data_IF_915002011068
#
_entry.id   IF_915002011068
#
_cell.length_a   1.000
_cell.length_b   1.000
_cell.length_c   1.000
_cell.angle_alpha   90.00
_cell.angle_beta   90.00
_cell.angle_gamma   90.00
#
_symmetry.space_group_name_H-M   'P 1'
#
loop_
_entity.id
_entity.type
_entity.pdbx_description
1 polymer ?
#
# COMPACT_ATOMS: atom_id res chain seq x y z
N UNK A 1 -24.40 -23.79 -7.29
CA UNK A 1 -24.70 -22.66 -7.69
C UNK A 1 -23.25 -21.64 -7.64
N UNK A 2 -23.08 -21.75 -5.90
CA UNK A 2 -21.79 -20.85 -4.95
C UNK A 2 -20.64 -21.31 -5.58
N UNK A 3 -20.19 -22.58 -5.96
CA UNK A 3 -19.09 -23.55 -6.68
C UNK A 3 -18.92 -23.04 -7.50
N UNK A 4 -19.65 -22.51 -8.33
CA UNK A 4 -19.87 -22.07 -10.14
C UNK A 4 -18.61 -20.90 -10.37
N UNK A 5 -19.20 -19.91 -9.61
CA UNK A 5 -18.85 -18.31 -9.58
C UNK A 5 -17.82 -18.13 -8.91
N UNK A 6 -17.34 -18.75 -8.34
CA UNK A 6 -15.69 -18.94 -7.58
C UNK A 6 -14.78 -19.84 -7.71
N UNK A 7 -14.82 -21.00 -9.03
CA UNK A 7 -14.01 -21.99 -9.25
C UNK A 7 -12.11 -21.19 -9.29
N UNK A 8 -12.27 -19.86 -9.67
CA UNK A 8 -11.14 -19.37 -10.31
C UNK A 8 -9.99 -18.46 -9.11
N UNK A 9 -10.79 -18.72 -7.43
CA UNK A 9 -10.84 -17.77 -6.60
C UNK A 9 -10.22 -18.78 -4.84
N UNK A 10 -9.32 -18.19 -4.61
CA UNK A 10 -9.15 -18.93 -3.54
C UNK A 10 -8.77 -18.28 -2.24
N UNK A 11 -9.29 -18.20 -1.26
CA UNK A 11 -9.39 -17.27 0.06
C UNK A 11 -7.63 -17.68 0.66
N UNK A 12 -6.76 -17.13 1.09
CA UNK A 12 -6.06 -16.96 2.31
C UNK A 12 -5.43 -16.67 3.46
N UNK A 13 -5.42 -17.06 4.44
CA UNK A 13 -5.53 -16.33 6.16
C UNK A 13 -4.44 -16.30 5.82
N UNK A 14 -3.50 -14.82 6.26
CA UNK A 14 -2.19 -14.49 6.92
C UNK A 14 -2.27 -13.21 6.87
N UNK A 15 -0.94 -12.96 7.02
CA UNK A 15 -0.82 -11.37 7.66
C UNK A 15 -0.09 -11.25 5.64
N UNK A 16 0.15 -9.61 5.67
CA UNK A 16 0.45 -8.61 4.46
C UNK A 16 1.55 -9.09 4.46
N UNK A 17 2.74 -9.00 5.83
CA UNK A 17 3.87 -9.13 6.02
C UNK A 17 4.47 -10.75 5.64
N UNK A 18 3.73 -11.98 5.52
CA UNK A 18 3.89 -13.03 5.53
C UNK A 18 3.25 -13.57 4.69
N UNK A 19 3.27 -13.56 3.66
CA UNK A 19 2.03 -13.78 2.65
C UNK A 19 2.08 -15.51 2.39
N UNK A 20 1.07 -16.07 2.76
CA UNK A 20 0.54 -17.59 2.46
C UNK A 20 0.56 -17.68 1.36
N UNK A 21 1.36 -17.39 0.30
CA UNK A 21 1.52 -17.89 -1.33
C UNK A 21 3.47 -18.19 -1.26
N UNK A 22 3.47 -19.17 -2.50
CA UNK A 22 4.65 -19.25 -2.81
C UNK A 22 5.03 -18.33 -3.55
N UNK A 23 6.57 -18.09 -3.69
CA UNK A 23 7.29 -17.80 -4.54
C UNK A 23 6.66 -17.53 -5.88
N UNK A 24 6.83 -16.52 -6.15
CA UNK A 24 7.27 -16.40 -7.63
C UNK A 24 5.89 -16.83 -8.73
N UNK A 25 4.60 -17.02 -7.54
CA UNK A 25 3.73 -17.49 -8.74
C UNK A 25 2.47 -16.28 -9.37
N UNK A 26 2.43 -15.22 -8.71
CA UNK A 26 1.76 -13.99 -9.08
C UNK A 26 1.90 -13.08 -10.17
N UNK A 27 1.27 -13.05 -11.19
CA UNK A 27 1.35 -11.89 -12.17
C UNK A 27 1.34 -10.31 -11.66
N UNK A 28 0.46 -10.09 -10.81
CA UNK A 28 -0.02 -9.47 -10.41
C UNK A 28 -0.28 -9.16 -9.09
N UNK A 29 0.24 -7.76 -8.00
CA UNK A 29 -0.35 -7.70 -6.41
C UNK A 29 -1.24 -6.52 -6.80
N UNK A 30 -2.65 -6.47 -6.04
CA UNK A 30 -3.73 -5.16 -5.93
C UNK A 30 -3.93 -4.96 -4.41
N UNK A 31 -3.43 -4.01 -3.80
CA UNK A 31 -3.46 -3.28 -2.62
C UNK A 31 -4.29 -2.15 -3.00
N UNK A 32 -5.44 -2.19 -1.97
CA UNK A 32 -5.91 -0.88 -1.74
C UNK A 32 -6.13 -0.56 0.02
N UNK A 33 -5.95 0.76 0.50
CA UNK A 33 -5.72 1.07 1.68
C UNK A 33 -5.86 0.20 2.96
N UNK A 34 -4.50 -0.44 2.84
CA UNK A 34 -4.36 -1.27 3.70
C UNK A 34 -2.83 -1.63 4.03
N UNK A 35 -1.80 -1.41 3.13
CA UNK A 35 -0.20 -1.34 3.53
C UNK A 35 0.19 -0.22 5.13
N UNK A 36 -0.41 0.84 5.25
CA UNK A 36 -0.34 1.83 6.08
C UNK A 36 -0.65 1.81 7.53
N UNK A 37 -1.19 -0.10 7.31
CA UNK A 37 -1.67 -0.42 8.69
C UNK A 37 -0.83 -1.55 9.02
N UNK A 38 -0.26 -1.66 8.33
CA UNK A 38 1.25 -2.71 8.72
C UNK A 38 2.43 -1.41 9.21
N UNK A 39 2.91 -2.14 10.78
CA UNK A 39 4.05 -1.46 10.93
C UNK A 39 5.19 -1.98 10.82
N UNK A 40 5.68 -3.09 9.53
CA UNK A 40 6.40 -3.60 8.86
C UNK A 40 6.42 -3.12 7.09
N UNK A 41 6.16 -2.30 7.01
CA UNK A 41 6.10 -1.42 5.47
C UNK A 41 7.05 -2.43 4.68
N UNK A 42 7.87 -2.38 4.98
CA UNK A 42 9.51 -2.70 4.51
C UNK A 42 9.58 -4.07 3.74
N UNK A 43 9.12 -5.14 4.96
CA UNK A 43 8.70 -6.71 4.78
C UNK A 43 7.29 -6.65 3.93
N UNK A 44 6.07 -5.83 3.66
CA UNK A 44 4.92 -6.05 3.00
C UNK A 44 5.70 -6.01 1.46
N UNK A 45 6.61 -4.74 1.44
CA UNK A 45 6.86 -4.91 0.04
C UNK A 45 8.17 -5.99 -0.36
N UNK A 46 8.69 -6.62 0.23
CA UNK A 46 9.57 -7.69 0.12
C UNK A 46 9.08 -9.05 -0.30
N UNK A 47 8.12 -9.09 0.78
CA UNK A 47 6.80 -10.40 0.57
C UNK A 47 6.02 -10.52 -1.01
N UNK A 48 5.75 -8.93 -1.37
CA UNK A 48 5.63 -8.54 -2.60
C UNK A 48 5.92 -9.04 -3.46
N UNK A 49 7.41 -8.47 -3.95
CA UNK A 49 8.07 -9.08 -4.15
C UNK A 49 8.76 -10.75 -4.28
N UNK A 50 8.53 -11.53 -3.26
CA UNK A 50 9.21 -12.57 -3.02
C UNK A 50 7.76 -13.16 -4.18
N UNK A 51 6.73 -13.01 -4.06
CA UNK A 51 5.49 -13.57 -4.69
C UNK A 51 5.33 -13.07 -5.82
N UNK A 52 6.02 -12.17 -5.77
CA UNK A 52 5.82 -11.72 -7.92
C UNK A 52 6.71 -12.61 -8.51
N UNK A 53 5.97 -13.06 -10.51
CA UNK A 53 6.88 -13.59 -10.79
C UNK A 53 7.89 -12.80 -11.61
N UNK A 54 8.99 -12.86 -12.17
CA UNK A 54 9.50 -11.79 -12.51
C UNK A 54 8.90 -11.34 -13.83
N UNK A 55 8.88 -10.00 -13.96
CA UNK A 55 8.03 -9.12 -14.81
C UNK A 55 6.54 -8.53 -14.18
N UNK A 56 6.30 -8.94 -12.70
CA UNK A 56 5.09 -9.18 -12.30
C UNK A 56 5.09 -7.77 -11.80
N UNK A 57 3.77 -7.47 -11.46
CA UNK A 57 3.51 -5.92 -11.28
C UNK A 57 2.71 -5.67 -10.08
N UNK A 58 3.25 -4.62 -9.74
CA UNK A 58 2.57 -4.47 -8.06
C UNK A 58 1.60 -3.30 -8.41
N UNK A 59 0.78 -3.02 -7.62
CA UNK A 59 -0.80 -1.94 -8.28
C UNK A 59 -1.25 -1.57 -6.78
N UNK A 60 -1.04 -0.42 -6.24
CA UNK A 60 -1.53 -0.04 -5.21
C UNK A 60 -1.97 0.99 -4.90
N UNK A 61 -3.41 1.66 -4.37
CA UNK A 61 -4.12 2.62 -3.91
C UNK A 61 -4.31 2.85 -2.16
N UNK A 62 -3.57 3.95 -2.46
CA UNK A 62 -3.23 4.30 -0.63
C UNK A 62 -2.91 5.45 -0.36
N UNK A 63 -3.05 5.84 0.60
CA UNK A 63 -3.33 7.30 1.60
C UNK A 63 -1.12 7.07 1.36
N UNK A 64 -0.68 8.80 1.14
CA UNK A 64 0.85 8.95 1.50
C UNK A 64 1.19 10.24 2.11
N UNK A 65 2.11 10.24 2.81
CA UNK A 65 2.37 11.50 3.07
C UNK A 65 2.79 12.50 2.64
N UNK A 66 2.56 14.05 2.61
CA UNK A 66 2.65 15.32 1.69
C UNK A 66 3.62 15.77 2.01
N UNK A 67 3.21 15.96 3.67
CA UNK A 67 4.23 16.63 4.87
C UNK A 67 4.50 15.80 6.04
N UNK A 68 5.65 16.69 7.01
CA UNK A 68 5.46 15.39 8.19
C UNK A 68 4.04 16.07 9.30
N UNK A 69 3.77 14.56 9.44
CA UNK A 69 2.66 14.82 10.43
C UNK A 69 2.84 14.96 11.79
N UNK A 70 2.17 15.75 12.48
CA UNK A 70 2.13 15.96 13.96
C UNK A 70 2.13 15.11 15.08
N UNK A 71 2.74 14.80 16.13
CA UNK A 71 3.03 13.84 16.53
C UNK A 71 1.67 13.54 17.43
N UNK A 72 0.67 14.58 17.34
CA UNK A 72 -0.59 14.24 17.92
C UNK A 72 -1.66 13.47 16.95
N UNK A 73 -1.38 13.37 15.58
CA UNK A 73 -1.97 13.11 14.50
C UNK A 73 -1.52 11.68 14.38
N UNK A 74 -0.53 11.58 14.81
CA UNK A 74 0.37 10.39 14.24
C UNK A 74 -0.20 9.07 15.60
N UNK A 75 -0.71 9.36 16.47
CA UNK A 75 -0.86 8.72 17.87
C UNK A 75 -2.65 8.63 17.93
N UNK A 76 -2.89 9.52 16.88
CA UNK A 76 -4.70 9.33 16.82
C UNK A 76 -5.12 7.71 16.31
N UNK A 77 -5.85 6.93 17.14
CA UNK A 77 -6.38 5.85 16.55
C UNK A 77 -7.44 5.39 15.47
N UNK A 78 -8.08 6.62 15.60
CA UNK A 78 -8.95 6.94 14.69
C UNK A 78 -8.64 7.01 12.62
N UNK A 79 -7.22 8.12 13.24
CA UNK A 79 -6.93 8.57 12.28
C UNK A 79 -5.74 6.67 11.56
N UNK A 80 -4.97 6.21 12.57
CA UNK A 80 -4.25 4.97 12.10
C UNK A 80 -5.20 3.83 11.95
N UNK A 81 -6.47 3.54 12.09
CA UNK A 81 -7.21 2.62 11.45
C UNK A 81 -8.27 3.09 10.02
N UNK A 82 -8.11 4.43 9.79
CA UNK A 82 -8.55 5.10 9.05
C UNK A 82 -7.06 5.25 8.02
N UNK A 83 -5.98 4.30 8.01
CA UNK A 83 -4.71 4.35 7.52
C UNK A 83 -4.63 5.78 7.10
N UNK A 84 -4.33 6.55 8.00
CA UNK A 84 -4.07 8.33 7.55
C UNK A 84 -2.75 8.25 8.48
N UNK A 85 -2.99 8.05 9.80
CA UNK A 85 -1.60 7.75 10.86
C UNK A 85 -0.64 7.28 10.40
N UNK A 86 -1.13 6.25 9.75
CA UNK A 86 0.45 5.29 9.16
C UNK A 86 1.04 6.07 8.22
N UNK A 87 0.67 6.64 7.42
CA UNK A 87 0.98 7.30 5.68
C UNK A 87 2.13 7.56 5.46
N UNK A 88 3.14 6.49 4.97
CA UNK A 88 4.33 6.72 4.46
C UNK A 88 4.97 8.00 3.39
N UNK A 89 6.09 8.83 3.74
CA UNK A 89 6.48 9.62 2.83
C UNK A 89 6.55 8.97 1.35
N UNK A 90 6.47 9.85 0.16
CA UNK A 90 6.50 9.13 -1.15
C UNK A 90 8.14 8.99 -1.11
N UNK A 91 9.13 9.53 -0.88
CA UNK A 91 10.31 9.27 -0.52
C UNK A 91 10.71 8.01 0.00
N UNK A 92 10.05 7.86 1.28
CA UNK A 92 9.70 6.39 1.96
C UNK A 92 9.83 5.45 1.42
N UNK A 93 8.31 5.12 0.57
CA UNK A 93 7.73 4.33 0.10
C UNK A 93 8.73 3.98 -1.35
N UNK A 94 9.17 5.13 -2.29
CA UNK A 94 10.39 4.40 -3.03
C UNK A 94 11.82 3.74 -2.70
N UNK A 95 12.62 4.40 -1.48
CA UNK A 95 13.40 3.98 -1.05
C UNK A 95 12.91 2.30 -0.97
N UNK A 96 11.96 2.15 0.63
CA UNK A 96 11.49 0.27 0.53
C UNK A 96 11.27 -0.56 -0.56
N UNK A 97 10.50 -0.09 -1.96
CA UNK A 97 10.41 -0.62 -3.14
C UNK A 97 11.15 -0.88 -3.95
N UNK A 98 12.62 -0.06 -3.35
CA UNK A 98 14.09 -0.05 -4.27
C UNK A 98 14.80 -1.41 -3.52
N UNK A 99 14.70 -0.90 -2.51
CA UNK A 99 15.30 -2.05 -1.28
C UNK A 99 14.98 -3.62 -1.78
N UNK A 100 13.24 -3.85 -2.11
CA UNK A 100 13.02 -4.69 -2.24
C UNK A 100 13.40 -5.43 -3.60
N UNK A 101 14.02 -4.42 -4.22
CA UNK A 101 14.00 -5.01 -5.60
C UNK A 101 13.38 -4.31 -6.65
N UNK A 102 12.47 -3.64 -7.00
CA UNK A 102 11.39 -3.47 -7.70
C UNK A 102 11.58 -2.68 -8.37
N UNK A 103 11.49 -2.24 -10.00
CA UNK A 103 12.21 -1.55 -11.15
C UNK A 103 10.70 -0.34 -11.47
N UNK A 104 11.17 0.03 -12.04
CA UNK A 104 10.02 1.20 -12.51
C UNK A 104 9.10 1.69 -11.90
N UNK A 105 9.38 2.22 -11.31
CA UNK A 105 8.54 2.40 -9.52
C UNK A 105 7.98 4.02 -9.77
N UNK A 106 6.90 4.22 -9.93
CA UNK A 106 5.82 5.20 -10.12
C UNK A 106 4.81 5.48 -9.19
N UNK A 107 5.14 6.25 -8.50
CA UNK A 107 4.40 6.72 -7.53
C UNK A 107 3.46 8.27 -7.86
N UNK A 108 2.10 8.06 -8.05
CA UNK A 108 1.23 9.69 -8.50
C UNK A 108 0.41 9.83 -7.33
N UNK A 109 0.62 10.67 -6.87
CA UNK A 109 -0.10 11.68 -5.62
C UNK A 109 -1.87 12.22 -6.73
N UNK A 110 -2.71 12.06 -5.78
CA UNK A 110 -3.88 12.60 -6.34
C UNK A 110 -4.07 13.76 -5.47
N UNK A 111 -3.78 15.27 -6.13
CA UNK A 111 -4.43 16.01 -5.20
C UNK A 111 -5.84 16.41 -5.01
N UNK A 112 -6.57 16.19 -6.05
CA UNK A 112 -8.39 16.04 -5.68
C UNK A 112 -8.65 14.74 -5.00
N UNK A 113 -7.78 14.29 -4.23
CA UNK A 113 -8.56 13.68 -3.60
C UNK A 113 -8.41 14.02 -1.52
N UNK A 114 -8.15 15.37 -2.17
CA UNK A 114 -7.72 16.06 -0.47
C UNK A 114 -9.23 16.29 0.15
N UNK A 115 -9.94 16.80 -1.02
CA UNK A 115 -11.63 17.24 -0.71
C UNK A 115 -12.22 16.14 0.13
N UNK A 116 -12.13 14.53 -0.46
CA UNK A 116 -12.53 13.26 0.15
C UNK A 116 -11.73 13.27 1.18
N UNK A 117 -10.74 13.49 1.73
CA UNK A 117 -9.71 13.03 2.69
C UNK A 117 -10.39 13.98 4.31
N UNK A 118 -10.60 15.22 3.82
CA UNK A 118 -11.15 16.36 4.92
C UNK A 118 -12.50 15.77 5.48
N UNK A 119 -13.06 14.71 4.69
CA UNK A 119 -14.09 14.48 4.86
C UNK A 119 -14.11 13.01 5.59
N UNK A 120 -12.92 12.16 5.57
CA UNK A 120 -12.90 11.40 6.56
C UNK A 120 -12.30 11.71 7.92
N UNK A 121 -12.16 12.56 7.74
CA UNK A 121 -11.32 12.88 9.11
C UNK A 121 -12.12 14.67 9.71
N UNK A 122 -12.98 15.17 9.99
CA UNK A 122 -13.99 16.50 9.83
C UNK A 122 -12.75 17.11 11.08
N UNK A 123 -12.60 18.36 11.27
CA UNK A 123 -11.62 19.07 12.01
C UNK A 123 -10.10 18.31 12.35
N UNK A 124 -9.77 17.11 11.96
CA UNK A 124 -8.17 17.00 12.11
C UNK A 124 -7.00 17.93 11.26
N UNK A 125 -7.78 18.30 10.37
CA UNK A 125 -6.93 19.24 9.35
C UNK A 125 -6.12 17.98 8.57
N UNK A 126 -6.18 16.63 8.54
CA UNK A 126 -5.44 15.54 8.12
C UNK A 126 -4.93 15.79 6.55
N UNK A 127 -5.82 16.51 5.77
CA UNK A 127 -5.84 16.75 4.01
C UNK A 127 -4.35 17.79 3.77
N UNK A 128 -3.98 18.43 4.78
CA UNK A 128 -2.75 19.10 4.68
C UNK A 128 -1.42 17.80 4.60
N UNK A 129 -1.75 17.13 5.36
CA UNK A 129 -0.53 16.21 5.36
C UNK A 129 -0.38 15.37 4.78
N UNK A 130 -1.46 14.02 4.25
CA UNK A 130 -1.29 13.16 3.21
C UNK A 130 -2.60 13.10 1.87
N UNK A 131 -2.35 12.50 0.93
CA UNK A 131 -3.11 12.85 -0.29
C UNK A 131 -3.30 10.97 -0.69
N UNK A 132 -4.28 11.10 -1.24
CA UNK A 132 -4.47 9.30 -1.74
C UNK A 132 -3.32 9.69 -3.28
N UNK A 133 -2.41 8.12 -3.37
CA UNK A 133 -1.55 8.07 -4.14
C UNK A 133 -1.83 6.33 -5.29
N UNK A 134 -1.35 6.45 -6.09
CA UNK A 134 -1.24 5.51 -6.45
C UNK A 134 0.19 4.91 -6.89
N UNK A 135 0.97 3.57 -6.47
CA UNK A 135 1.80 3.38 -6.34
C UNK A 135 2.10 2.41 -7.48
N UNK A 136 2.74 1.97 -8.16
CA UNK A 136 3.10 0.91 -9.54
C UNK A 136 4.66 0.71 -9.51
N UNK A 137 4.84 -0.28 -9.52
CA UNK A 137 6.58 -1.03 -9.80
C UNK A 137 6.07 -2.27 -10.01
N UNK A 138 7.66 -2.97 -10.79
CA UNK A 138 7.85 -4.07 -11.70
C UNK A 138 8.93 -4.68 -11.09
N UNK A 139 8.62 -6.15 -11.16
CA UNK A 139 9.69 -6.77 -10.20
C UNK A 139 10.73 -7.28 -11.48
N UNK A 140 11.88 -7.15 -11.57
CA UNK A 140 12.53 -6.85 -13.11
C UNK A 140 12.61 -8.62 -13.49
N UNK A 141 12.60 -8.90 -15.12
CA UNK A 141 12.98 -9.76 -15.69
C UNK A 141 14.40 -10.48 -15.49
N UNK A 142 14.45 -11.27 -14.79
CA UNK A 142 15.91 -11.98 -14.55
C UNK A 142 16.70 -11.92 -16.24
#
# INVERSE_FOLDING_TARGET
FRRVLFRSVDFRLGEIENLPVADSIADVIISNCVINLSPEKARVFQESFRVLKPGGRLAISDVVATAELPVKLKNDMALYTGCMAGASSITDIEAMLKDAGFDKIEIKPKDESKEFVRNWAPASKIEDYVVSATIEAIKPKA
#
